data_IF_191316040248
#
_entry.id   IF_191316040248
#
_cell.length_a   1.000
_cell.length_b   1.000
_cell.length_c   1.000
_cell.angle_alpha   90.00
_cell.angle_beta   90.00
_cell.angle_gamma   90.00
#
_symmetry.space_group_name_H-M   'P 1'
#
loop_
_entity.id
_entity.type
_entity.pdbx_description
1 polymer ?
#
# COMPACT_ATOMS: atom_id res chain seq x y z
N UNK A 1 -16.46 5.96 -11.04
CA UNK A 1 -16.30 4.72 -9.96
C UNK A 1 -15.14 5.05 -8.62
N UNK A 2 -15.76 5.04 -7.72
CA UNK A 2 -14.84 5.74 -6.89
C UNK A 2 -14.06 4.89 -6.15
N UNK A 3 -12.60 4.80 -6.66
CA UNK A 3 -11.69 3.39 -6.82
C UNK A 3 -10.49 3.63 -5.78
N UNK A 4 -9.84 2.94 -4.94
CA UNK A 4 -9.09 3.09 -4.12
C UNK A 4 -7.92 2.26 -4.40
N UNK A 5 -6.66 2.03 -3.44
CA UNK A 5 -5.71 0.96 -3.48
C UNK A 5 -6.13 0.94 -1.80
N UNK A 6 -6.25 -0.14 -0.96
CA UNK A 6 -6.21 -0.72 -0.21
C UNK A 6 -4.71 -1.38 0.16
N UNK A 7 -3.86 -0.78 0.79
CA UNK A 7 -2.48 -1.31 0.81
C UNK A 7 -2.43 -1.46 1.74
N UNK A 8 -1.87 -3.15 2.06
CA UNK A 8 -1.27 -3.99 3.47
C UNK A 8 0.06 -4.08 3.56
N UNK A 9 0.33 -3.00 4.26
CA UNK A 9 2.05 -3.20 4.58
C UNK A 9 2.38 -4.00 6.16
N UNK A 10 2.81 -4.97 6.54
CA UNK A 10 3.07 -6.04 7.44
C UNK A 10 4.40 -7.07 7.22
N UNK A 11 4.24 -7.71 7.92
CA UNK A 11 5.43 -9.22 8.00
C UNK A 11 4.37 -10.26 8.08
N UNK A 12 2.75 -10.37 8.39
CA UNK A 12 1.93 -11.36 8.17
C UNK A 12 0.90 -10.25 7.72
N UNK A 13 0.18 -11.10 6.80
CA UNK A 13 -1.44 -10.91 6.25
C UNK A 13 -2.32 -11.73 6.85
N UNK A 14 -3.23 -11.13 7.42
CA UNK A 14 -4.49 -12.11 8.58
C UNK A 14 -5.35 -12.72 7.29
N UNK A 15 -4.87 -13.27 6.54
CA UNK A 15 -5.96 -13.66 5.11
C UNK A 15 -7.05 -14.49 5.40
N UNK A 16 -7.09 -15.21 6.22
CA UNK A 16 -8.50 -15.60 6.95
C UNK A 16 -9.53 -14.73 7.28
N UNK A 17 -9.08 -13.02 8.49
CA UNK A 17 -9.64 -11.98 8.82
C UNK A 17 -9.95 -11.51 7.51
N UNK A 18 -9.42 -11.00 6.83
CA UNK A 18 -9.57 -10.40 4.96
C UNK A 18 -10.05 -10.54 4.56
N UNK A 19 -10.21 -12.07 4.15
CA UNK A 19 -12.17 -13.10 3.44
C UNK A 19 -12.63 -12.52 4.25
N UNK A 20 -12.91 -12.71 4.99
CA UNK A 20 -14.07 -12.47 6.25
C UNK A 20 -14.58 -11.35 6.02
N UNK A 21 -13.94 -10.21 5.81
CA UNK A 21 -14.43 -8.93 5.69
C UNK A 21 -14.76 -8.68 4.48
N UNK A 22 -14.39 -9.28 3.59
CA UNK A 22 -14.65 -9.30 1.99
C UNK A 22 -15.80 -9.72 1.61
N UNK A 23 -16.42 -10.86 2.10
CA UNK A 23 -17.25 -11.63 2.22
C UNK A 23 -18.94 -10.88 2.58
N UNK A 24 -18.23 -9.97 4.30
CA UNK A 24 -19.20 -9.12 4.80
C UNK A 24 -19.80 -7.91 4.20
N UNK A 25 -18.93 -7.25 3.29
CA UNK A 25 -19.20 -6.58 2.50
C UNK A 25 -19.64 -6.26 1.23
N UNK A 26 -19.13 -7.72 0.63
CA UNK A 26 -19.63 -7.77 -0.83
C UNK A 26 -20.86 -8.87 -0.76
N UNK A 27 -20.84 -9.69 0.36
CA UNK A 27 -22.50 -10.36 0.35
C UNK A 27 -23.73 -10.14 1.63
N UNK A 28 -23.41 -9.40 2.37
CA UNK A 28 -23.81 -9.12 3.17
C UNK A 28 -24.22 -7.35 2.92
N UNK A 29 -23.77 -6.35 2.28
CA UNK A 29 -24.23 -5.09 1.77
C UNK A 29 -24.64 -5.05 0.46
N UNK A 30 -23.21 -5.40 -0.17
CA UNK A 30 -23.04 -5.22 -1.28
C UNK A 30 -24.35 -5.75 -2.22
N UNK A 31 -24.26 -7.13 -2.40
CA UNK A 31 -25.10 -8.19 -3.10
C UNK A 31 -26.62 -7.60 -3.28
N UNK A 32 -26.57 -7.57 -1.64
CA UNK A 32 -28.30 -7.07 -0.84
C UNK A 32 -28.86 -5.61 -0.79
N UNK A 33 -28.14 -4.82 -1.52
CA UNK A 33 -28.49 -3.56 -2.09
C UNK A 33 -29.17 -3.55 -3.79
N UNK A 34 -30.01 -1.95 -3.85
CA UNK A 34 -30.58 -2.12 -5.06
C UNK A 34 -29.47 -1.50 -6.26
N UNK A 35 -29.48 -1.92 -7.57
CA UNK A 35 -28.84 -1.46 -8.48
C UNK A 35 -28.20 0.11 -8.23
N UNK A 36 -29.07 1.03 -8.31
CA UNK A 36 -29.25 2.32 -8.11
C UNK A 36 -28.00 2.45 -6.55
N UNK A 37 -28.37 1.56 -5.63
CA UNK A 37 -27.29 2.04 -4.11
C UNK A 37 -26.11 1.61 -4.85
N UNK A 38 -25.84 0.57 -5.32
CA UNK A 38 -24.64 -0.35 -5.41
C UNK A 38 -23.57 0.60 -6.30
N UNK A 39 -24.06 1.60 -7.24
CA UNK A 39 -23.50 2.44 -8.18
C UNK A 39 -22.82 3.24 -6.92
N UNK A 40 -22.85 3.61 -5.83
CA UNK A 40 -22.51 4.49 -4.77
C UNK A 40 -21.09 4.06 -3.94
N UNK A 41 -21.12 2.68 -4.47
CA UNK A 41 -20.12 2.26 -3.32
C UNK A 41 -18.76 2.27 -3.52
N UNK A 42 -17.71 2.77 -2.67
CA UNK A 42 -16.45 2.11 -3.14
C UNK A 42 -15.93 1.14 -3.10
N UNK A 43 -15.07 0.96 -4.65
CA UNK A 43 -13.97 -0.58 -5.10
C UNK A 43 -12.94 -0.09 -4.11
N UNK A 44 -12.71 -1.07 -3.29
CA UNK A 44 -11.36 -0.83 -2.15
C UNK A 44 -10.45 -1.91 -2.79
N UNK A 45 -9.32 -1.85 -3.78
CA UNK A 45 -8.62 -2.76 -4.31
C UNK A 45 -7.77 -3.01 -3.39
N UNK A 46 -7.41 -4.59 -3.14
CA UNK A 46 -6.43 -5.09 -1.41
C UNK A 46 -5.38 -4.79 -2.58
N UNK A 47 -4.02 -4.15 -2.20
CA UNK A 47 -2.53 -4.60 -2.78
C UNK A 47 -1.77 -5.29 -1.42
N UNK A 48 -0.70 -5.71 -1.51
CA UNK A 48 0.34 -6.46 -0.17
C UNK A 48 1.33 -6.02 -0.44
N UNK A 49 2.27 -5.40 0.08
CA UNK A 49 3.28 -5.40 0.82
C UNK A 49 4.13 -5.56 1.74
N UNK A 50 4.72 -7.27 1.59
CA UNK A 50 5.02 -8.08 2.50
C UNK A 50 6.42 -8.57 2.38
N UNK A 51 7.09 -8.19 3.23
CA UNK A 51 8.42 -9.04 3.15
C UNK A 51 8.89 -10.20 3.12
N UNK A 52 8.02 -10.80 2.97
CA UNK A 52 7.68 -12.65 3.35
C UNK A 52 7.17 -13.45 2.63
N UNK A 53 5.79 -12.64 2.23
CA UNK A 53 5.19 -13.66 1.24
C UNK A 53 5.73 -14.13 -0.46
N UNK A 54 5.33 -15.58 -0.27
CA UNK A 54 5.57 -16.11 -1.22
C UNK A 54 4.56 -16.01 -1.78
N UNK A 55 4.19 -15.32 -2.40
CA UNK A 55 2.55 -14.43 -3.12
C UNK A 55 1.89 -16.05 -3.55
N UNK A 56 0.48 -16.40 -3.42
CA UNK A 56 -0.02 -17.03 -4.23
C UNK A 56 -0.12 -15.84 -5.35
N UNK A 57 -0.39 -16.14 -6.85
CA UNK A 57 -0.62 -14.91 -7.32
C UNK A 57 -2.71 -14.90 -7.52
N UNK A 58 -3.17 -15.43 -6.47
CA UNK A 58 -4.46 -14.89 -5.97
C UNK A 58 -5.26 -13.83 -6.02
N UNK A 59 -5.73 -12.95 -7.23
CA UNK A 59 -6.17 -11.61 -6.85
C UNK A 59 -7.02 -11.52 -5.96
N UNK A 60 -7.13 -11.32 -4.72
CA UNK A 60 -7.80 -11.18 -3.84
C UNK A 60 -8.86 -9.98 -4.46
N UNK A 61 -10.48 -11.01 -4.36
CA UNK A 61 -11.65 -10.08 -4.18
C UNK A 61 -11.03 -8.17 -4.13
N UNK A 62 -11.92 -7.14 -4.84
CA UNK A 62 -12.13 -6.36 -4.27
C UNK A 62 -13.32 -6.15 -3.13
N UNK A 63 -13.18 -4.83 -2.04
CA UNK A 63 -14.12 -4.90 -1.27
C UNK A 63 -14.74 -3.34 -1.58
N UNK A 64 -16.13 -3.93 -1.60
CA UNK A 64 -17.30 -3.29 -1.90
C UNK A 64 -17.76 -2.09 -0.75
N UNK A 65 -17.61 -1.63 -0.34
CA UNK A 65 -17.90 -0.37 1.14
C UNK A 65 -18.46 0.75 0.42
N UNK A 66 -19.80 0.87 1.43
CA UNK A 66 -20.79 1.85 0.89
C UNK A 66 -20.03 3.06 1.79
N UNK A 67 -20.02 4.71 1.24
CA UNK A 67 -19.46 5.50 1.61
C UNK A 67 -20.23 5.69 3.68
N UNK A 68 -21.15 5.53 3.35
CA UNK A 68 -21.42 5.76 5.24
C UNK A 68 -21.15 4.05 6.24
N UNK A 69 -20.26 3.49 5.40
CA UNK A 69 -19.44 2.50 6.25
C UNK A 69 -18.06 2.41 6.14
N UNK A 70 -17.49 3.34 5.67
CA UNK A 70 -15.98 3.47 5.12
C UNK A 70 -15.48 4.08 6.77
N UNK A 71 -15.95 4.20 7.72
CA UNK A 71 -14.81 4.66 8.63
C UNK A 71 -15.45 3.36 9.67
N UNK A 72 -16.37 2.83 9.45
CA UNK A 72 -16.22 1.34 10.56
C UNK A 72 -15.26 0.08 9.44
N UNK A 73 -15.63 0.50 8.49
CA UNK A 73 -14.59 -0.76 7.57
C UNK A 73 -13.04 -0.36 8.04
N UNK A 74 -12.62 0.89 7.65
CA UNK A 74 -11.33 1.28 8.66
C UNK A 74 -11.02 1.20 9.73
N UNK A 75 -11.57 1.23 10.81
CA UNK A 75 -11.34 0.59 12.36
C UNK A 75 -11.59 -0.84 12.55
N UNK A 76 -12.33 -1.48 11.43
CA UNK A 76 -12.36 -2.89 11.66
C UNK A 76 -10.45 -3.51 10.99
N UNK A 77 -10.37 -3.14 10.23
CA UNK A 77 -8.75 -3.38 9.52
C UNK A 77 -7.43 -2.87 10.36
N UNK A 78 -7.95 -1.17 10.67
CA UNK A 78 -6.91 -1.12 11.71
C UNK A 78 -6.71 -1.37 12.60
N UNK A 79 -7.72 -2.26 13.39
CA UNK A 79 -7.44 -3.17 14.68
C UNK A 79 -7.12 -4.93 14.36
N UNK A 80 -6.66 -5.06 12.93
CA UNK A 80 -6.21 -6.43 12.45
C UNK A 80 -4.21 -6.09 12.44
N UNK A 81 -3.58 -6.83 12.79
CA UNK A 81 -2.12 -6.56 13.15
C UNK A 81 -1.29 -6.81 12.23
N UNK A 82 -1.74 -5.24 11.25
CA UNK A 82 -0.80 -4.57 10.02
C UNK A 82 -0.55 -3.34 9.87
N UNK A 83 -0.39 -2.49 9.15
CA UNK A 83 -0.51 -1.31 8.39
C UNK A 83 -1.01 -1.24 7.22
N UNK A 84 -2.41 -0.51 7.87
CA UNK A 84 -3.35 -0.18 6.56
C UNK A 84 -3.16 1.21 5.41
N UNK A 85 -3.09 1.29 4.48
CA UNK A 85 -3.34 2.59 3.61
C UNK A 85 -4.70 3.11 3.23
N UNK A 86 -5.35 3.23 2.80
CA UNK A 86 -6.51 4.00 1.69
C UNK A 86 -6.10 4.85 0.91
N UNK A 87 -5.26 4.28 -0.19
CA UNK A 87 -4.73 5.61 -1.06
C UNK A 87 -5.96 5.86 -2.73
N UNK A 88 -6.11 6.93 -3.26
CA UNK A 88 -6.86 6.93 -3.94
C UNK A 88 -6.01 5.94 -5.25
N UNK A 89 -6.63 5.92 -6.30
CA UNK A 89 -6.35 4.73 -6.91
C UNK A 89 -5.00 5.45 -8.18
N UNK A 90 -5.42 6.60 -8.39
CA UNK A 90 -4.48 7.44 -8.90
C UNK A 90 -2.85 7.76 -7.90
N UNK A 91 -2.32 6.86 -7.64
CA UNK A 91 -0.98 7.02 -7.18
C UNK A 91 0.10 7.67 -8.08
N UNK A 92 1.27 8.16 -8.01
CA UNK A 92 1.93 9.01 -8.94
C UNK A 92 3.65 8.14 -8.71
N UNK A 93 3.70 7.49 -9.56
CA UNK A 93 5.37 6.95 -9.80
C UNK A 93 6.39 7.85 -9.74
N UNK A 94 7.53 7.68 -9.21
CA UNK A 94 8.60 9.06 -9.13
C UNK A 94 10.02 8.20 -9.04
N UNK A 95 11.29 8.75 -9.98
CA UNK A 95 12.34 7.91 -9.99
C UNK A 95 13.42 8.55 -8.90
N UNK A 96 14.35 7.80 -9.04
CA UNK A 96 15.09 8.60 -8.48
C UNK A 96 17.08 7.77 -8.78
N UNK A 97 18.05 8.52 -8.48
CA UNK A 97 19.57 8.04 -9.50
C UNK A 97 19.97 7.75 -8.33
N UNK A 98 20.21 6.35 -7.51
CA UNK A 98 21.69 6.56 -6.37
C UNK A 98 22.28 5.20 -7.10
N UNK A 99 23.79 5.90 -6.77
CA UNK A 99 25.03 4.98 -7.24
C UNK A 99 25.32 4.40 -8.23
N UNK A 100 24.53 4.89 -9.12
CA UNK A 100 23.94 4.72 -10.45
C UNK A 100 23.29 3.65 -11.29
N UNK A 101 22.46 3.24 -9.94
CA UNK A 101 21.29 2.72 -9.97
C UNK A 101 19.39 3.59 -10.23
N UNK A 102 18.74 3.09 -11.03
CA UNK A 102 18.00 3.97 -11.43
C UNK A 102 16.79 3.41 -10.50
N UNK A 103 15.77 3.87 -9.89
CA UNK A 103 14.77 3.51 -8.75
C UNK A 103 13.54 4.08 -9.00
N UNK A 104 12.45 2.85 -9.59
CA UNK A 104 10.98 3.61 -9.41
C UNK A 104 10.70 3.18 -8.21
N UNK A 105 9.49 4.01 -7.40
CA UNK A 105 8.91 4.32 -6.02
C UNK A 105 7.34 4.61 -6.68
N UNK A 106 6.98 3.85 -6.22
CA UNK A 106 4.81 4.27 -6.02
C UNK A 106 5.04 4.81 -4.89
N UNK A 107 4.29 6.15 -4.72
CA UNK A 107 3.70 7.36 -3.77
C UNK A 107 1.90 7.08 -3.70
N UNK A 108 1.70 6.27 -2.65
CA UNK A 108 0.59 6.18 -2.36
C UNK A 108 0.26 7.17 -1.43
N UNK A 109 -0.86 8.26 -1.68
CA UNK A 109 -1.78 9.45 -1.09
C UNK A 109 -2.82 9.03 -0.37
N UNK A 110 -3.09 8.39 1.25
CA UNK A 110 -4.01 8.52 2.12
C UNK A 110 -4.49 9.81 2.05
N UNK A 111 -6.03 9.12 2.59
CA UNK A 111 -7.40 10.12 2.72
C UNK A 111 -6.94 11.10 3.71
N UNK A 112 -5.40 10.93 4.22
CA UNK A 112 -5.52 11.98 5.78
C UNK A 112 -4.18 12.85 4.77
N UNK A 113 -4.17 13.01 3.83
CA UNK A 113 -2.90 13.46 3.11
C UNK A 113 -1.79 13.48 3.93
N UNK A 114 -1.70 11.69 3.94
CA UNK A 114 -0.16 11.54 4.33
C UNK A 114 0.35 10.43 3.14
N UNK A 115 1.51 10.87 2.66
CA UNK A 115 2.11 10.18 1.43
C UNK A 115 3.19 9.39 2.26
N UNK A 116 2.95 7.83 1.08
CA UNK A 116 4.10 6.73 1.63
C UNK A 116 4.16 6.41 0.17
N UNK A 117 5.80 6.11 0.55
CA UNK A 117 6.92 5.52 -0.64
C UNK A 117 7.07 4.29 -0.56
N UNK A 118 6.91 3.87 -1.56
CA UNK A 118 7.03 2.33 -1.63
C UNK A 118 8.27 1.89 -3.00
N UNK A 119 8.98 1.09 -2.91
CA UNK A 119 9.30 0.91 -4.02
C UNK A 119 8.69 -0.11 -4.97
N UNK A 120 8.46 0.37 -6.28
CA UNK A 120 8.17 -0.74 -7.61
C UNK A 120 9.22 -1.30 -7.77
N UNK A 121 9.33 -2.68 -7.85
CA UNK A 121 10.22 -3.58 -8.41
C UNK A 121 10.32 -3.43 -10.13
N UNK A 122 9.93 -2.71 -10.60
CA UNK A 122 9.43 -2.43 -11.80
C UNK A 122 11.08 -2.22 -12.83
N UNK A 123 11.82 -1.87 -12.33
CA UNK A 123 13.39 -1.00 -12.61
C UNK A 123 14.49 -1.60 -11.97
N UNK A 124 14.62 -2.41 -11.10
CA UNK A 124 15.50 -2.58 -10.33
C UNK A 124 15.86 -4.06 -10.95
N UNK A 125 16.59 -4.05 -12.32
CA UNK A 125 16.44 -5.14 -12.78
C UNK A 125 17.57 -6.12 -12.36
N UNK A 126 18.09 -6.31 -11.19
CA UNK A 126 18.74 -6.89 -10.58
C UNK A 126 18.46 -7.17 -8.89
N UNK A 127 16.87 -6.45 -8.38
CA UNK A 127 16.18 -6.79 -7.75
C UNK A 127 17.30 -6.35 -6.18
N UNK A 128 18.35 -5.40 -6.39
CA UNK A 128 19.46 -5.39 -5.04
C UNK A 128 19.01 -5.10 -4.55
N UNK A 129 17.76 -3.97 -4.22
CA UNK A 129 17.64 -2.90 -3.73
C UNK A 129 16.15 -3.12 -3.18
N UNK A 130 15.72 -3.99 -4.25
CA UNK A 130 13.91 -4.54 -3.78
C UNK A 130 14.79 -5.76 -2.78
N UNK A 131 15.41 -6.61 -2.98
CA UNK A 131 15.87 -7.68 -1.89
C UNK A 131 16.59 -7.24 -0.47
N UNK A 132 17.21 -5.66 -0.67
CA UNK A 132 17.56 -5.08 0.43
C UNK A 132 16.86 -4.54 1.42
N UNK A 133 15.44 -3.98 0.91
CA UNK A 133 14.35 -3.35 1.27
C UNK A 133 13.81 -5.09 2.38
N UNK A 134 13.79 -5.79 1.64
CA UNK A 134 12.86 -6.92 2.07
C UNK A 134 13.75 -7.35 3.69
N UNK A 135 15.10 -7.18 3.67
CA UNK A 135 15.92 -7.69 5.12
C UNK A 135 15.84 -6.55 6.38
N UNK A 136 15.07 -5.40 5.51
CA UNK A 136 15.32 -4.29 6.67
C UNK A 136 13.85 -4.31 7.52
N UNK A 137 14.00 -4.13 8.65
CA UNK A 137 12.63 -3.63 9.80
C UNK A 137 11.55 -2.86 8.93
N UNK A 138 9.85 -3.09 8.98
CA UNK A 138 8.91 -2.71 8.57
C UNK A 138 8.70 -1.53 8.42
N UNK A 139 9.40 -0.88 9.34
CA UNK A 139 9.21 0.79 9.30
C UNK A 139 10.57 1.22 8.49
N UNK A 140 11.50 0.69 7.98
CA UNK A 140 12.53 1.04 7.35
C UNK A 140 11.63 0.86 5.33
N UNK A 141 10.89 -0.32 5.42
CA UNK A 141 11.06 -0.57 4.34
C UNK A 141 9.83 0.45 3.00
N UNK A 142 9.41 1.99 4.01
CA UNK A 142 8.95 2.77 3.32
C UNK A 142 8.91 4.20 4.04
N UNK A 143 8.84 5.07 3.25
CA UNK A 143 8.82 6.61 4.03
C UNK A 143 7.44 6.92 4.00
N UNK A 144 7.23 7.70 4.92
CA UNK A 144 5.85 8.56 4.79
C UNK A 144 6.48 10.32 5.48
N UNK A 145 5.61 10.99 4.95
CA UNK A 145 5.54 12.24 5.59
C UNK A 145 4.08 12.66 5.32
N UNK A 146 3.51 13.17 6.15
CA UNK A 146 2.42 14.22 6.25
C UNK A 146 2.49 15.76 5.38
N UNK A 147 0.88 15.82 5.18
CA UNK A 147 1.08 17.25 4.23
C UNK A 147 1.90 17.56 3.15
N UNK A 148 2.28 16.78 2.29
CA UNK A 148 3.28 16.88 1.40
C UNK A 148 2.98 17.85 0.16
N UNK A 149 2.64 18.66 -0.24
CA UNK A 149 1.66 19.02 -1.50
C UNK A 149 3.01 19.44 -2.91
N UNK A 150 4.29 19.56 -2.90
CA UNK A 150 5.25 19.71 -4.06
C UNK A 150 6.23 18.20 -4.67
N UNK A 151 6.64 18.53 -5.47
CA UNK A 151 7.11 17.67 -6.19
C UNK A 151 8.56 17.24 -5.98
N UNK A 152 8.82 18.69 -5.73
CA UNK A 152 10.82 18.82 -4.50
C UNK A 152 10.23 18.43 -3.50
N UNK A 153 9.57 18.48 -2.62
CA UNK A 153 9.35 17.93 -0.76
C UNK A 153 9.04 15.92 -1.36
N UNK A 154 8.37 15.49 -2.68
CA UNK A 154 8.72 14.24 -2.46
C UNK A 154 9.85 13.70 -2.95
N UNK A 155 10.80 14.02 -3.74
CA UNK A 155 12.24 14.36 -4.30
C UNK A 155 13.54 14.00 -3.16
N UNK A 156 12.99 15.15 -2.19
CA UNK A 156 13.56 14.90 -0.68
C UNK A 156 13.35 14.43 -0.02
N UNK A 157 12.41 13.74 0.46
CA UNK A 157 11.58 12.52 1.07
C UNK A 157 12.54 11.03 0.73
N UNK A 158 12.54 11.12 -0.86
CA UNK A 158 12.55 9.66 -1.71
C UNK A 158 14.05 9.64 -1.76
N UNK A 159 14.74 10.58 -2.01
CA UNK A 159 16.48 10.94 -1.59
C UNK A 159 17.13 10.48 -0.19
N UNK A 160 16.12 10.91 0.50
CA UNK A 160 16.91 10.75 2.05
C UNK A 160 16.49 9.58 2.20
N UNK A 161 15.16 8.63 2.01
CA UNK A 161 15.18 7.62 2.35
C UNK A 161 15.88 6.30 1.96
N UNK A 162 15.85 6.62 0.13
CA UNK A 162 16.78 5.74 -0.42
C UNK A 162 18.55 5.73 0.04
N UNK A 163 18.94 6.58 0.67
CA UNK A 163 20.22 7.19 1.82
C UNK A 163 20.20 6.26 2.24
N UNK A 164 19.08 6.13 3.46
CA UNK A 164 19.00 5.55 4.37
C UNK A 164 19.05 3.91 4.84
N UNK A 165 17.98 3.33 3.25
CA UNK A 165 18.00 2.59 3.40
C UNK A 165 19.48 1.87 2.95
N UNK A 166 20.24 2.23 1.87
CA UNK A 166 21.25 1.67 1.00
C UNK A 166 22.73 2.15 2.42
N UNK A 167 22.61 2.95 4.14
CA UNK A 167 23.34 3.21 4.06
C UNK A 167 23.01 2.19 5.23
N UNK A 168 22.20 1.45 5.73
CA UNK A 168 21.78 0.66 6.88
C UNK A 168 22.38 -0.67 6.44
N UNK A 169 23.08 -1.11 7.77
CA UNK A 169 24.34 -2.38 7.59
C UNK A 169 23.01 -3.87 7.47
N UNK A 170 23.54 -4.56 5.85
CA UNK A 170 23.28 -5.48 5.67
C UNK A 170 23.29 -6.64 7.49
N UNK A 171 22.45 -6.97 7.81
CA UNK A 171 22.70 -7.91 8.74
C UNK A 171 23.33 -9.55 7.98
N UNK A 172 24.57 -9.05 8.12
CA UNK A 172 25.37 -10.08 7.99
C UNK A 172 24.75 -11.49 6.90
N UNK A 173 25.50 -11.33 5.33
CA UNK A 173 25.58 -11.76 4.62
C UNK A 173 26.44 -13.62 5.31
#
# INVERSE_FOLDING_TARGET
MNRYCGLFMGTAIPFKHLKKIIRKFNYDYYDKASPERQQHFIEIIPEFHISHSNYPHHRVECIMVEPAFLNRFLEIINNLNFTFILCHYSHGHFQTTMNGNELSVTCYRSLEDIVYLILEDEEDIDRKFANQLLTLPLEKQFACAPGIKKSEDYQHLLDTWVKEVLAYPAKNA
#
